data_IF_943767739407
#
_entry.id   IF_943767739407
#
_cell.length_a   1.000
_cell.length_b   1.000
_cell.length_c   1.000
_cell.angle_alpha   90.00
_cell.angle_beta   90.00
_cell.angle_gamma   90.00
#
_symmetry.space_group_name_H-M   'P 1'
#
loop_
_entity.id
_entity.type
_entity.pdbx_description
1 polymer ?
#
# COMPACT_ATOMS: atom_id res chain seq x y z
N UNK A 1 4.47 12.66 -22.40
CA UNK A 1 2.91 12.04 -21.60
C UNK A 1 2.51 11.04 -22.87
N UNK A 2 2.37 9.46 -22.20
CA UNK A 2 1.65 8.38 -22.87
C UNK A 2 0.94 8.01 -22.29
N UNK A 3 -0.61 7.97 -22.38
CA UNK A 3 -1.35 8.01 -21.70
C UNK A 3 -1.70 6.25 -21.73
N UNK A 4 -2.26 5.44 -20.71
CA UNK A 4 -2.77 4.34 -20.42
C UNK A 4 -3.86 4.38 -20.95
N UNK A 5 -4.32 4.59 -22.04
CA UNK A 5 -5.96 4.29 -22.71
C UNK A 5 -6.00 3.05 -23.49
N UNK A 6 -5.71 1.75 -22.52
CA UNK A 6 -6.49 0.73 -22.90
C UNK A 6 -7.99 0.55 -22.80
N UNK A 7 -8.84 -0.01 -24.25
CA UNK A 7 -9.78 0.21 -24.40
C UNK A 7 -10.48 -1.06 -23.07
N UNK A 8 -11.12 0.13 -21.95
CA UNK A 8 -11.72 -1.11 -20.78
C UNK A 8 -13.29 -1.16 -21.33
N UNK A 9 -13.07 -2.68 -21.87
CA UNK A 9 -14.36 -3.23 -22.65
C UNK A 9 -15.20 -3.22 -21.21
N UNK A 10 -16.51 -3.06 -21.09
CA UNK A 10 -17.54 -2.83 -20.00
C UNK A 10 -17.21 -3.97 -19.24
N UNK A 11 -17.11 -3.73 -17.85
CA UNK A 11 -16.64 -4.93 -17.01
C UNK A 11 -17.59 -4.78 -16.57
N UNK A 12 -18.31 -6.12 -16.21
CA UNK A 12 -20.15 -6.31 -15.45
C UNK A 12 -19.84 -6.49 -14.12
N UNK A 13 -20.20 -6.21 -12.90
CA UNK A 13 -19.68 -6.63 -11.42
C UNK A 13 -19.59 -7.94 -11.12
N UNK A 14 -20.15 -9.05 -12.36
CA UNK A 14 -20.27 -10.61 -12.11
C UNK A 14 -18.67 -10.75 -12.37
N UNK A 15 -18.11 -9.91 -13.48
CA UNK A 15 -16.85 -10.28 -13.92
C UNK A 15 -15.32 -9.72 -12.73
N UNK A 16 -15.71 -8.82 -12.32
CA UNK A 16 -15.08 -8.25 -10.77
C UNK A 16 -15.36 -8.66 -10.24
N UNK A 17 -16.53 -9.34 -9.68
CA UNK A 17 -16.43 -10.42 -8.10
C UNK A 17 -15.71 -11.05 -8.76
N UNK A 18 -15.91 -12.33 -9.68
CA UNK A 18 -15.23 -13.17 -10.07
C UNK A 18 -13.75 -13.37 -10.17
N UNK A 19 -13.17 -12.09 -10.89
CA UNK A 19 -12.12 -11.93 -10.61
C UNK A 19 -11.12 -11.84 -9.05
N UNK A 20 -11.77 -10.66 -8.40
CA UNK A 20 -11.23 -10.29 -6.94
C UNK A 20 -11.61 -11.51 -5.96
N UNK A 21 -12.36 -12.70 -6.10
CA UNK A 21 -12.33 -13.98 -5.28
C UNK A 21 -11.14 -14.58 -5.91
N UNK A 22 -10.75 -14.48 -7.01
CA UNK A 22 -9.49 -15.33 -7.84
C UNK A 22 -8.69 -14.53 -7.47
N UNK A 23 -8.25 -13.41 -7.54
CA UNK A 23 -7.02 -13.39 -6.54
C UNK A 23 -6.93 -12.99 -4.98
N UNK A 24 -8.19 -12.66 -4.94
CA UNK A 24 -8.19 -13.59 -3.32
C UNK A 24 -7.80 -15.05 -2.52
N UNK A 25 -7.92 -16.03 -3.58
CA UNK A 25 -7.90 -17.10 -3.16
C UNK A 25 -6.18 -17.55 -3.46
N UNK A 26 -5.62 -17.41 -4.46
CA UNK A 26 -4.36 -17.13 -4.72
C UNK A 26 -3.52 -16.44 -3.60
N UNK A 27 -3.90 -15.27 -3.06
CA UNK A 27 -3.41 -14.50 -2.23
C UNK A 27 -3.58 -15.46 -0.57
N UNK A 28 -4.60 -15.93 -0.35
CA UNK A 28 -5.11 -16.74 1.13
C UNK A 28 -4.51 -18.13 1.03
N UNK A 29 -3.71 -18.50 -0.42
CA UNK A 29 -3.51 -19.86 -0.09
C UNK A 29 -1.72 -19.66 0.05
N UNK A 30 -1.03 -17.89 0.02
CA UNK A 30 -0.10 -17.64 0.50
C UNK A 30 0.36 -16.84 1.90
N UNK A 31 -0.82 -16.85 2.61
CA UNK A 31 -0.87 -16.82 3.77
C UNK A 31 0.39 -16.91 4.78
N UNK A 32 0.89 -16.24 5.36
CA UNK A 32 2.61 -16.27 6.55
C UNK A 32 3.59 -16.16 4.97
N UNK A 33 3.51 -16.54 3.47
CA UNK A 33 4.48 -16.68 3.15
C UNK A 33 5.50 -15.47 2.86
N UNK A 34 6.56 -15.20 2.83
CA UNK A 34 7.49 -13.92 2.01
C UNK A 34 6.61 -13.01 1.13
N UNK A 35 6.76 -14.85 0.01
CA UNK A 35 5.87 -14.02 -1.36
C UNK A 35 4.84 -13.02 -1.44
N UNK A 36 3.42 -12.93 -0.25
CA UNK A 36 2.75 -12.18 -0.25
C UNK A 36 3.15 -10.46 0.05
N UNK A 37 3.84 -10.68 1.22
CA UNK A 37 4.27 -9.16 1.61
C UNK A 37 5.55 -8.81 0.43
N UNK A 38 6.04 -9.79 -0.18
CA UNK A 38 7.44 -8.79 -0.98
C UNK A 38 5.79 -8.14 -2.41
N UNK A 39 4.95 -9.22 -2.43
CA UNK A 39 4.34 -8.51 -3.30
C UNK A 39 3.81 -7.50 -3.45
N UNK A 40 3.12 -7.42 -2.09
CA UNK A 40 2.00 -6.37 -1.66
C UNK A 40 3.45 -5.06 -1.64
N UNK A 41 4.22 -5.20 -0.52
CA UNK A 41 5.43 -4.13 -0.63
C UNK A 41 6.13 -3.55 -2.17
N UNK A 42 6.21 -4.47 -2.98
CA UNK A 42 6.54 -3.98 -4.56
C UNK A 42 5.23 -2.69 -5.00
N UNK A 43 3.98 -2.91 -4.62
CA UNK A 43 2.91 -2.00 -5.07
C UNK A 43 2.95 -0.68 -4.30
N UNK A 44 3.70 -0.55 -3.27
CA UNK A 44 3.40 0.76 -2.56
C UNK A 44 4.20 2.03 -2.81
N UNK A 45 3.40 2.91 -3.00
CA UNK A 45 4.29 4.33 -3.43
C UNK A 45 5.11 4.66 -1.87
N UNK A 46 6.38 4.29 -2.24
CA UNK A 46 7.32 4.35 -1.35
C UNK A 46 8.37 5.45 -1.52
N UNK A 47 9.33 6.09 -0.72
CA UNK A 47 9.59 6.61 -0.89
C UNK A 47 9.55 8.68 -1.37
N UNK A 48 8.11 8.67 -1.21
CA UNK A 48 7.62 9.91 -1.71
C UNK A 48 7.72 10.80 0.06
N UNK A 49 7.21 12.00 0.38
CA UNK A 49 7.14 12.74 1.42
C UNK A 49 5.22 12.60 1.40
N UNK A 50 5.17 12.21 2.64
CA UNK A 50 3.68 12.10 3.06
C UNK A 50 3.34 12.56 4.47
N UNK A 51 2.13 12.97 4.59
CA UNK A 51 1.26 13.70 5.90
C UNK A 51 0.61 11.99 5.95
N UNK A 52 0.55 11.72 7.62
CA UNK A 52 0.16 10.62 8.10
C UNK A 52 -0.33 11.22 9.30
N UNK A 53 -2.18 10.93 8.99
CA UNK A 53 -3.07 11.08 9.94
C UNK A 53 -3.07 9.94 11.26
N UNK A 54 -2.74 9.91 12.35
CA UNK A 54 -2.81 8.33 12.96
C UNK A 54 -3.69 9.32 14.48
N UNK A 55 -3.98 8.04 15.15
CA UNK A 55 -4.55 8.15 16.92
C UNK A 55 -3.86 9.25 17.49
N UNK A 56 -2.67 9.16 17.82
CA UNK A 56 -1.86 9.54 17.95
C UNK A 56 -1.42 11.54 17.77
N UNK A 57 -2.00 11.57 16.37
CA UNK A 57 -1.66 12.79 15.57
C UNK A 57 -0.96 13.06 14.51
N UNK A 58 -0.55 13.97 13.32
CA UNK A 58 -0.11 13.69 12.45
C UNK A 58 0.98 14.01 12.50
N UNK A 59 1.55 13.46 11.52
CA UNK A 59 3.18 12.67 11.07
C UNK A 59 3.58 13.61 10.36
N UNK A 60 4.85 13.80 9.66
CA UNK A 60 4.83 14.10 8.29
C UNK A 60 6.37 13.72 8.02
N UNK A 61 6.70 13.08 6.93
CA UNK A 61 8.12 12.82 6.99
C UNK A 61 8.11 11.57 5.68
N UNK A 62 9.42 11.03 5.25
CA UNK A 62 9.04 10.34 4.15
C UNK A 62 8.98 9.09 4.20
N UNK A 63 8.06 8.07 3.34
CA UNK A 63 7.50 6.73 3.64
C UNK A 63 8.69 6.13 2.49
N UNK A 64 9.68 5.82 4.24
CA UNK A 64 10.40 4.51 3.46
C UNK A 64 10.61 3.01 3.39
N UNK A 65 9.53 2.43 3.91
CA UNK A 65 9.01 1.45 3.76
C UNK A 65 8.04 0.70 5.11
N UNK A 66 7.24 -0.26 4.50
CA UNK A 66 6.69 -1.23 5.54
C UNK A 66 7.61 -2.44 6.02
N UNK A 67 6.90 -2.77 7.15
CA UNK A 67 7.53 -4.17 8.15
C UNK A 67 6.66 -5.05 7.15
N UNK A 68 7.76 -6.38 7.19
CA UNK A 68 6.34 -7.80 7.36
C UNK A 68 5.12 -7.73 7.53
N UNK A 69 5.16 -7.14 9.25
CA UNK A 69 4.03 -6.86 10.16
C UNK A 69 3.12 -6.07 9.55
N UNK A 70 3.16 -5.05 7.98
CA UNK A 70 2.26 -4.12 7.72
C UNK A 70 2.48 -2.73 8.24
N UNK A 71 3.86 -2.22 9.21
CA UNK A 71 4.07 -0.94 10.20
C UNK A 71 4.34 -0.19 9.03
N UNK A 72 4.20 0.92 8.55
CA UNK A 72 4.45 2.14 7.92
C UNK A 72 6.18 2.60 8.53
N UNK A 73 6.71 2.66 8.16
CA UNK A 73 7.82 3.62 8.26
C UNK A 73 8.51 5.06 7.80
N UNK A 74 7.80 5.68 8.84
CA UNK A 74 8.29 6.91 8.02
C UNK A 74 9.39 7.93 9.14
N UNK A 75 10.19 8.63 7.96
CA UNK A 75 11.35 9.07 8.51
C UNK A 75 10.87 10.75 8.60
N UNK A 76 11.07 11.08 9.95
CA UNK A 76 10.60 12.24 10.03
C UNK A 76 12.02 13.36 9.30
N UNK A 77 11.31 14.87 9.24
CA UNK A 77 12.49 15.51 8.94
C UNK A 77 13.60 16.03 9.78
N UNK A 78 13.37 15.62 11.34
CA UNK A 78 14.50 15.56 12.42
C UNK A 78 15.28 14.36 11.82
N UNK A 79 15.32 13.64 11.18
CA UNK A 79 15.98 12.13 11.22
C UNK A 79 15.08 11.12 12.12
N UNK A 80 14.27 11.39 12.55
CA UNK A 80 13.57 10.03 13.32
C UNK A 80 12.68 8.94 12.81
N UNK A 81 13.15 7.72 13.11
CA UNK A 81 11.95 6.90 12.16
C UNK A 81 11.47 6.91 13.18
N UNK A 82 9.71 6.79 12.99
CA UNK A 82 8.58 6.29 13.48
C UNK A 82 8.19 5.54 13.05
N UNK A 83 7.37 4.56 13.78
CA UNK A 83 6.24 3.38 13.42
C UNK A 83 5.12 3.45 13.47
N UNK A 84 4.54 3.31 12.11
CA UNK A 84 3.16 3.71 12.16
C UNK A 84 2.22 2.88 12.00
N UNK A 85 1.31 2.48 12.72
CA UNK A 85 0.56 0.56 12.40
C UNK A 85 -0.49 0.99 11.47
N UNK A 86 -0.92 1.71 12.00
CA UNK A 86 -2.64 2.48 11.15
C UNK A 86 -2.36 4.05 10.94
N UNK A 87 -3.30 4.78 10.31
CA UNK A 87 -3.78 6.09 10.25
C UNK A 87 -3.68 6.05 8.37
N UNK A 88 -4.41 7.68 8.04
CA UNK A 88 -4.82 7.76 6.96
C UNK A 88 -3.55 8.38 6.04
N UNK A 89 -2.99 8.23 5.07
CA UNK A 89 -2.01 8.76 4.42
C UNK A 89 -2.13 9.87 3.22
N UNK A 90 -1.50 10.52 2.68
CA UNK A 90 -1.56 11.94 2.58
C UNK A 90 -0.33 11.92 1.74
N UNK A 91 -0.09 12.09 0.04
CA UNK A 91 0.56 12.66 -0.20
C UNK A 91 0.88 14.25 -0.39
N UNK A 92 1.59 14.99 -0.50
CA UNK A 92 2.43 16.04 0.12
C UNK A 92 3.15 16.93 -0.92
#
# INVERSE_FOLDING_TARGET
ERGFRGEVGEVTPLDALTRLLTIYDRWRARLGQSALYQAWRARLALGGHVRVSAPEGVLAGVAEGVTPEGTLLLRLDDGTLRRVLAGDVFEV
#
